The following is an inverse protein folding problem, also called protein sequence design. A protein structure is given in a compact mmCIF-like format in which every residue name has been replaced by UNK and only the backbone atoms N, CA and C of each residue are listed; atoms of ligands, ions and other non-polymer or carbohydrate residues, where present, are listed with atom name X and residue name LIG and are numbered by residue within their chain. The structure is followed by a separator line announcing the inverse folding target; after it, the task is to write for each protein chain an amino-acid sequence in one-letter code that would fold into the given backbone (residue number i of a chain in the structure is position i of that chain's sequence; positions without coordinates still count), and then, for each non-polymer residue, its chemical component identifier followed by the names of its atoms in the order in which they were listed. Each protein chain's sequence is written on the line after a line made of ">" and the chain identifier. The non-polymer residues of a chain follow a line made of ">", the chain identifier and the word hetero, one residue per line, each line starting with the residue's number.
data_IF_926332386313
#
_entry.id   IF_926332386313
#
_cell.length_a   1.000
_cell.length_b   1.000
_cell.length_c   1.000
_cell.angle_alpha   90.00
_cell.angle_beta   90.00
_cell.angle_gamma   90.00
#
_symmetry.space_group_name_H-M   'P 1'
#
loop_
_entity.id
_entity.type
_entity.pdbx_description
1 polymer ?
#
# COMPACT_ATOMS: atom_id res chain seq x y z
N UNK A 1 -12.94 3.62 -7.13
CA UNK A 1 -12.91 2.08 -7.13
C UNK A 1 -13.59 1.27 -5.76
N UNK A 2 -14.75 0.45 -5.67
CA UNK A 2 -14.66 -0.04 -4.40
C UNK A 2 -14.45 -1.72 -4.26
N UNK A 3 -13.42 -1.98 -3.71
CA UNK A 3 -12.36 -3.64 -3.67
C UNK A 3 -12.56 -3.93 -2.25
N UNK A 4 -13.16 -5.21 -1.58
CA UNK A 4 -13.65 -6.08 -0.93
C UNK A 4 -12.40 -7.17 -0.82
N UNK A 5 -11.33 -6.28 0.45
CA UNK A 5 -10.42 -7.80 0.53
C UNK A 5 -10.80 -8.57 1.66
N UNK A 6 -11.94 -8.22 2.20
CA UNK A 6 -12.21 -9.66 3.56
C UNK A 6 -13.64 -9.22 3.80
N UNK A 7 -14.05 -10.28 4.57
CA UNK A 7 -15.16 -10.49 5.69
C UNK A 7 -15.92 -9.63 6.52
N UNK A 8 -14.37 -9.16 7.10
CA UNK A 8 -15.20 -7.83 7.73
C UNK A 8 -14.04 -6.37 7.69
N UNK A 9 -12.91 -6.54 6.76
CA UNK A 9 -11.95 -5.38 6.28
C UNK A 9 -12.40 -5.05 4.66
N UNK A 10 -12.93 -3.42 4.92
CA UNK A 10 -13.23 -3.40 3.34
C UNK A 10 -12.66 -2.08 2.85
N UNK A 11 -11.75 -1.92 1.67
CA UNK A 11 -11.19 -1.01 1.22
C UNK A 11 -11.88 -0.24 -0.26
N UNK A 12 -11.72 1.26 -0.28
CA UNK A 12 -12.08 1.85 -1.47
C UNK A 12 -11.13 2.94 -1.46
N UNK A 13 -11.03 3.40 -2.72
CA UNK A 13 -10.40 4.34 -3.58
C UNK A 13 -11.00 5.38 -4.24
N UNK A 14 -11.13 6.44 -3.95
CA UNK A 14 -11.18 7.26 -4.89
C UNK A 14 -9.90 8.27 -5.83
N UNK A 15 -10.43 9.30 -6.58
CA UNK A 15 -9.62 10.10 -7.78
C UNK A 15 -9.19 10.50 -7.38
N UNK A 16 -9.40 11.19 -5.86
CA UNK A 16 -8.94 12.36 -5.39
C UNK A 16 -7.26 11.66 -4.13
N UNK A 17 -6.92 10.14 -4.49
CA UNK A 17 -5.90 9.32 -3.69
C UNK A 17 -6.42 9.03 -2.38
N UNK A 18 -7.65 9.07 -1.73
CA UNK A 18 -8.09 9.09 -0.61
C UNK A 18 -8.08 7.29 -0.89
N UNK A 19 -7.26 6.26 0.26
CA UNK A 19 -7.71 4.67 0.85
C UNK A 19 -8.72 5.06 2.12
N UNK A 20 -9.84 4.40 1.87
CA UNK A 20 -10.69 4.13 3.18
C UNK A 20 -10.57 2.69 3.38
N UNK A 21 -10.32 2.40 4.51
CA UNK A 21 -9.98 1.16 5.25
C UNK A 21 -11.37 1.31 6.26
N UNK A 22 -12.42 0.22 6.72
CA UNK A 22 -12.73 -0.57 7.69
C UNK A 22 -12.56 -1.59 8.10
N UNK A 23 -12.86 -1.55 9.63
CA UNK A 23 -12.19 -2.72 10.19
C UNK A 23 -13.91 -3.71 10.80
N UNK A 24 -14.66 -2.83 11.04
CA UNK A 24 -16.45 -3.16 10.81
C UNK A 24 -17.75 -2.53 9.87
N UNK A 25 -17.19 -3.68 9.20
CA UNK A 25 -17.97 -4.01 7.49
C UNK A 25 -18.73 -2.44 7.50
N UNK A 26 -18.03 -1.64 7.60
CA UNK A 26 -18.35 -0.52 6.68
C UNK A 26 -19.18 0.61 7.76
N UNK A 27 -18.99 0.54 9.02
CA UNK A 27 -19.33 1.47 10.10
C UNK A 27 -18.41 2.60 10.59
N UNK A 28 -17.26 2.37 10.23
CA UNK A 28 -16.39 3.83 10.49
C UNK A 28 -15.18 3.38 9.79
N UNK A 29 -15.03 4.02 9.25
CA UNK A 29 -13.93 4.05 7.81
C UNK A 29 -12.95 5.35 8.37
N UNK A 30 -11.14 4.72 8.34
CA UNK A 30 -10.24 5.23 8.44
C UNK A 30 -9.71 5.68 6.90
N UNK A 31 -9.07 7.12 6.90
CA UNK A 31 -8.32 7.46 5.43
C UNK A 31 -7.38 7.80 5.65
N UNK A 32 -6.32 7.10 4.34
CA UNK A 32 -5.18 8.10 3.84
C UNK A 32 -5.41 8.12 2.88
N UNK A 33 -4.80 9.59 3.08
CA UNK A 33 -4.42 9.97 1.54
C UNK A 33 -3.13 9.90 1.10
N UNK A 34 -2.46 9.69 -0.09
CA UNK A 34 -1.37 9.38 -0.75
C UNK A 34 -0.96 10.48 -1.56
N UNK A 35 -1.88 11.35 -2.22
CA UNK A 35 -1.93 12.34 -3.01
C UNK A 35 -2.38 12.30 -4.54
N UNK A 36 -2.12 10.73 -4.37
CA UNK A 36 -2.12 10.37 -6.29
C UNK A 36 -3.77 9.43 -6.12
N UNK A 37 -3.45 9.29 -7.26
CA UNK A 37 -4.97 7.80 -7.69
C UNK A 37 -4.42 6.65 -7.73
N UNK A 38 -5.24 5.76 -6.49
CA UNK A 38 -5.40 4.60 -6.82
C UNK A 38 -6.00 3.98 -7.72
N UNK A 39 -5.47 3.06 -8.33
CA UNK A 39 -6.37 2.22 -9.56
C UNK A 39 -6.47 0.77 -8.78
N UNK A 40 -5.70 0.18 -7.90
CA UNK A 40 -6.27 -1.18 -7.78
C UNK A 40 -5.67 -1.13 -6.15
N UNK A 41 -5.86 -2.00 -5.32
CA UNK A 41 -5.53 -2.94 -3.96
C UNK A 41 -5.16 -4.11 -3.80
N UNK A 42 -4.30 -5.04 -3.40
CA UNK A 42 -4.40 -6.34 -3.29
C UNK A 42 -4.01 -6.59 -2.47
N UNK A 43 -3.80 -7.77 -1.23
CA UNK A 43 -3.34 -8.32 -0.45
C UNK A 43 -2.88 -9.59 -0.24
N UNK A 44 -1.83 -9.93 -0.02
CA UNK A 44 -1.17 -10.98 -0.38
C UNK A 44 -1.51 -11.82 1.44
N UNK A 45 -1.85 -11.51 2.14
CA UNK A 45 -2.10 -12.67 3.72
C UNK A 45 -2.63 -10.37 4.14
N UNK A 46 -2.97 -11.03 5.42
CA UNK A 46 -3.85 -10.05 6.42
C UNK A 46 -3.02 -8.86 7.03
N UNK A 47 -1.75 -8.36 6.97
CA UNK A 47 -0.68 -7.51 7.47
C UNK A 47 -0.47 -7.18 6.12
N UNK A 48 -0.25 -7.60 4.79
CA UNK A 48 0.63 -7.33 3.77
C UNK A 48 0.19 -7.30 2.55
N UNK A 49 0.02 -5.79 1.77
CA UNK A 49 -0.90 -5.54 0.45
C UNK A 49 0.12 -4.48 -0.02
N UNK A 50 -0.77 -4.60 -1.58
CA UNK A 50 0.24 -3.79 -2.30
C UNK A 50 -1.25 -2.31 -2.82
N UNK A 51 -0.96 -1.41 -3.01
CA UNK A 51 -1.81 -0.45 -3.84
C UNK A 51 -1.04 0.62 -5.09
N UNK A 52 -1.37 0.37 -5.99
CA UNK A 52 -1.09 0.39 -7.56
C UNK A 52 -2.12 2.01 -7.53
N UNK A 53 -1.04 2.98 -8.10
CA UNK A 53 -2.13 4.01 -8.60
C UNK A 53 -1.32 4.85 -9.91
N UNK A 54 -1.88 6.04 -10.48
CA UNK A 54 -1.11 6.56 -11.19
C UNK A 54 0.30 6.99 -11.34
N UNK A 55 0.55 7.46 -12.23
CA UNK A 55 2.13 8.10 -11.91
C UNK A 55 3.13 7.18 -11.41
N UNK A 56 3.14 6.08 -11.96
CA UNK A 56 4.06 4.50 -11.63
C UNK A 56 4.42 4.86 -9.71
N UNK A 57 3.31 5.17 -9.14
CA UNK A 57 3.01 4.57 -7.50
C UNK A 57 2.46 3.64 -7.16
N UNK A 58 3.69 3.22 -6.53
CA UNK A 58 3.35 1.69 -5.98
C UNK A 58 3.48 1.40 -3.87
N UNK A 59 2.86 1.45 -3.32
CA UNK A 59 2.49 1.68 -2.41
C UNK A 59 2.55 0.14 -1.46
N UNK A 60 3.24 -0.01 -0.08
CA UNK A 60 3.08 -1.38 0.42
C UNK A 60 2.61 -1.10 1.69
N UNK A 61 1.82 -2.29 2.42
CA UNK A 61 1.71 -2.13 3.68
C UNK A 61 1.79 -3.26 4.39
N UNK A 62 2.52 -3.17 5.53
CA UNK A 62 2.58 -4.87 6.33
C UNK A 62 2.19 -4.35 7.87
N UNK A 63 0.68 -3.42 7.90
CA UNK A 63 0.07 -3.22 8.99
C UNK A 63 -1.01 -3.81 8.60
N UNK A 64 -1.86 -4.42 7.16
CA UNK A 64 -3.19 -4.65 7.30
C UNK A 64 -3.43 -3.07 6.72
N UNK A 65 -3.30 -2.26 6.28
CA UNK A 65 -3.41 -1.09 5.39
C UNK A 65 -3.97 0.12 6.35
N UNK A 66 -3.41 -0.27 7.68
CA UNK A 66 -3.36 1.08 8.84
C UNK A 66 -2.39 2.20 8.53
N UNK A 67 -1.02 1.46 7.76
CA UNK A 67 -0.01 2.67 7.39
C UNK A 67 0.29 2.34 5.75
N UNK A 68 0.56 3.30 5.07
CA UNK A 68 1.04 2.81 3.69
C UNK A 68 1.97 3.78 3.62
N UNK A 69 3.26 2.91 2.68
CA UNK A 69 5.07 3.41 2.22
C UNK A 69 5.38 3.20 1.31
N UNK A 70 5.52 4.31 0.07
CA UNK A 70 6.36 4.30 -0.80
C UNK A 70 6.88 2.98 -1.01
N UNK A 71 6.81 2.14 -2.25
CA UNK A 71 7.99 1.26 -2.61
C UNK A 71 8.98 1.81 -3.73
N UNK A 72 9.55 2.48 -2.84
CA UNK A 72 10.94 3.20 -4.01
C UNK A 72 11.71 1.71 -4.35
N UNK A 73 12.24 1.74 -5.86
CA UNK A 73 12.94 0.57 -6.19
C UNK A 73 14.81 1.04 -5.73
N UNK A 74 14.55 0.93 -4.51
CA UNK A 74 16.09 0.78 -4.14
C UNK A 74 16.20 -0.55 -3.90
N UNK A 75 17.56 -0.97 -5.41
CA UNK A 75 17.99 -1.81 -5.43
C UNK A 75 18.93 -1.78 -4.06
N UNK A 76 18.94 -2.43 -3.09
CA UNK A 76 19.36 -2.41 -2.07
C UNK A 76 20.91 -2.19 -2.81
N UNK A 77 21.62 -0.89 -2.06
CA UNK A 77 23.17 -0.94 -2.70
C UNK A 77 23.92 -1.65 -1.23
N UNK A 78 24.23 -3.09 -2.37
CA UNK A 78 24.64 -3.85 -1.07
C UNK A 78 26.22 -2.97 -1.59
N UNK A 79 26.65 -2.20 0.19
CA UNK A 79 27.78 -2.60 0.18
C UNK A 79 28.79 -3.27 -0.67
N UNK A 80 29.42 -2.14 -1.72
CA UNK A 80 30.79 -2.83 -2.20
C UNK A 80 31.59 -2.99 -1.40
N UNK A 81 32.31 -4.25 -0.95
CA UNK A 81 33.10 -4.22 -0.14
C UNK A 81 33.87 -4.15 -0.44
N UNK A 82 34.96 -3.63 0.18
CA UNK A 82 36.21 -2.67 -0.02
C UNK A 82 37.41 -3.75 -1.27
N UNK A 83 37.66 -3.30 -2.19
CA UNK A 83 38.40 -3.90 -3.18
C UNK A 83 39.80 -3.90 -2.34
N UNK A 84 40.07 -4.81 -1.46
CA UNK A 84 41.06 -5.28 -0.40
C UNK A 84 41.42 -6.85 -0.37
N UNK A 85 41.69 -7.54 -1.02
CA UNK A 85 42.17 -9.01 -0.99
C UNK A 85 42.42 -9.66 -2.03
N UNK A 86 42.76 -9.63 -3.71
CA UNK A 86 43.62 -10.35 -4.50
C UNK A 86 45.05 -9.91 -4.56
#
# INVERSE_FOLDING_TARGET
>A
MADIVSRDTMFMANDNGNIYRSDDRGVTWHSFNCGVRISSIEFINSKIGFAGGVNSVILKTEDGGATWQPVCNVIPFLPIPPLSDF
#
